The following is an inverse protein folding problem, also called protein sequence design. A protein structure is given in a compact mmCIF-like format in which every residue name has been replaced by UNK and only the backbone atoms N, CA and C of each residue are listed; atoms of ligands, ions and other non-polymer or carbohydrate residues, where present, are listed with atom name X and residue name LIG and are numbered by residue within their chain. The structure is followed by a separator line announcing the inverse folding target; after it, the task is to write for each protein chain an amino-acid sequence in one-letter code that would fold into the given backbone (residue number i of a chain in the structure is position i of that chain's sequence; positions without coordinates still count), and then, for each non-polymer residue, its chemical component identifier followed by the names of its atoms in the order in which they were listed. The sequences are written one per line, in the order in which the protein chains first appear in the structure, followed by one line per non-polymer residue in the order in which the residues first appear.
data_IF_873404291826
#
_entry.id   IF_873404291826
#
_cell.length_a   1.000
_cell.length_b   1.000
_cell.length_c   1.000
_cell.angle_alpha   90.00
_cell.angle_beta   90.00
_cell.angle_gamma   90.00
#
_symmetry.space_group_name_H-M   'P 1'
#
loop_
_entity.id
_entity.type
_entity.pdbx_description
1 polymer ?
#
# COMPACT_ATOMS: atom_id res chain seq x y z
N UNK A 1 -12.93 -40.51 1.95
CA UNK A 1 -12.64 -38.67 2.21
C UNK A 1 -13.88 -38.08 0.91
N UNK A 2 -13.99 -37.21 1.12
CA UNK A 2 -15.09 -36.54 0.61
C UNK A 2 -14.90 -35.90 -0.89
N UNK A 3 -15.45 -35.53 -1.81
CA UNK A 3 -15.50 -35.22 -3.04
C UNK A 3 -16.92 -34.40 -4.04
N UNK A 4 -16.45 -33.55 -4.72
CA UNK A 4 -17.47 -33.02 -5.51
C UNK A 4 -16.93 -33.03 -6.78
N UNK A 5 -17.91 -33.48 -7.47
CA UNK A 5 -17.92 -33.38 -9.43
C UNK A 5 -19.05 -32.10 -10.15
N UNK A 6 -18.75 -30.93 -10.09
CA UNK A 6 -19.13 -30.20 -10.91
C UNK A 6 -18.84 -28.81 -12.15
N UNK A 7 -19.51 -28.76 -12.99
CA UNK A 7 -18.59 -27.59 -14.04
C UNK A 7 -18.03 -28.22 -14.97
N UNK A 8 -17.58 -29.95 -15.48
CA UNK A 8 -16.62 -30.73 -15.36
C UNK A 8 -14.87 -30.28 -14.60
N UNK A 9 -15.31 -30.51 -13.06
CA UNK A 9 -14.18 -30.31 -12.46
C UNK A 9 -14.72 -31.39 -10.93
N UNK A 10 -13.19 -31.86 -10.51
CA UNK A 10 -13.50 -33.05 -9.93
C UNK A 10 -12.81 -32.21 -8.72
N UNK A 11 -13.70 -31.49 -7.31
CA UNK A 11 -13.05 -31.34 -6.15
C UNK A 11 -12.84 -32.19 -5.23
N UNK A 12 -11.38 -32.73 -4.27
CA UNK A 12 -11.31 -33.39 -3.65
C UNK A 12 -10.71 -32.87 -2.34
N UNK A 13 -11.53 -32.87 -1.17
CA UNK A 13 -11.74 -32.17 0.02
C UNK A 13 -10.57 -33.63 0.79
N UNK A 14 -9.58 -32.38 1.21
CA UNK A 14 -8.40 -33.31 2.29
C UNK A 14 -8.64 -32.34 3.69
N UNK A 15 -9.06 -33.42 4.25
CA UNK A 15 -9.07 -33.48 5.77
C UNK A 15 -8.36 -33.47 7.30
N UNK A 16 -8.46 -33.03 8.39
CA UNK A 16 -7.65 -33.91 9.09
C UNK A 16 -6.00 -33.65 8.95
N UNK A 17 -5.10 -34.69 9.72
CA UNK A 17 -4.28 -35.03 9.49
C UNK A 17 -3.67 -35.92 8.13
N UNK A 18 -2.64 -35.57 7.54
CA UNK A 18 -2.05 -36.14 6.37
C UNK A 18 -0.69 -36.56 6.72
N UNK A 19 -0.33 -38.25 7.69
CA UNK A 19 0.58 -38.56 8.14
C UNK A 19 1.26 -39.28 7.75
N UNK A 20 2.07 -40.31 8.12
CA UNK A 20 2.97 -41.73 7.97
C UNK A 20 2.23 -42.84 8.04
N UNK A 21 0.77 -42.63 8.85
CA UNK A 21 -0.05 -44.12 9.07
C UNK A 21 -0.84 -43.89 8.22
N UNK A 22 -1.16 -42.61 7.56
CA UNK A 22 -2.43 -42.39 6.98
C UNK A 22 -1.99 -42.12 4.87
N UNK A 23 -0.66 -41.33 4.78
CA UNK A 23 -0.51 -41.20 3.56
C UNK A 23 -0.89 -41.84 2.57
N UNK A 24 -0.61 -43.13 2.33
CA UNK A 24 -0.81 -44.45 1.35
C UNK A 24 -2.36 -44.69 0.96
N UNK A 25 -2.87 -44.75 2.16
CA UNK A 25 -3.96 -44.93 2.03
C UNK A 25 -4.70 -43.50 1.16
N UNK A 26 -4.40 -42.47 1.24
CA UNK A 26 -5.10 -40.85 1.18
C UNK A 26 -4.67 -41.00 -0.09
N UNK A 27 -3.73 -41.62 -0.76
CA UNK A 27 -3.00 -41.51 -2.00
C UNK A 27 -3.84 -42.72 -2.61
N UNK A 28 -4.37 -43.98 -2.03
CA UNK A 28 -5.37 -44.87 -3.14
C UNK A 28 -6.62 -43.97 -2.81
N UNK A 29 -7.35 -43.37 -1.81
CA UNK A 29 -8.34 -43.03 -2.08
C UNK A 29 -8.55 -41.66 -3.23
N UNK A 30 -7.64 -41.03 -3.13
CA UNK A 30 -7.54 -39.96 -4.51
C UNK A 30 -8.04 -40.66 -5.85
N UNK A 31 -6.42 -41.77 -5.49
CA UNK A 31 -6.57 -42.18 -7.22
C UNK A 31 -8.26 -42.93 -7.64
N UNK A 32 -8.82 -43.59 -6.71
CA UNK A 32 -10.21 -44.55 -6.80
C UNK A 32 -11.64 -43.39 -7.08
N UNK A 33 -11.12 -42.09 -6.45
CA UNK A 33 -11.65 -41.06 -7.02
C UNK A 33 -11.91 -40.18 -8.20
N UNK A 34 -10.60 -40.27 -8.37
CA UNK A 34 -10.01 -39.73 -9.63
C UNK A 34 -11.00 -40.92 -10.92
N UNK A 35 -10.64 -41.81 -10.91
CA UNK A 35 -10.82 -43.38 -11.84
C UNK A 35 -12.23 -43.18 -11.65
N UNK A 36 -13.25 -42.17 -11.24
CA UNK A 36 -14.79 -42.10 -11.27
C UNK A 36 -14.57 -41.15 -12.52
N UNK A 37 -13.78 -40.02 -12.49
CA UNK A 37 -14.03 -38.72 -13.25
C UNK A 37 -12.50 -38.22 -14.34
N UNK A 38 -12.01 -39.69 -15.22
CA UNK A 38 -10.99 -39.49 -15.70
C UNK A 38 -10.60 -38.04 -17.00
N UNK A 39 -11.79 -37.49 -17.17
CA UNK A 39 -12.01 -36.23 -18.08
C UNK A 39 -12.10 -35.31 -17.78
N UNK A 40 -12.26 -34.91 -16.62
CA UNK A 40 -12.33 -33.42 -15.44
C UNK A 40 -11.32 -32.63 -15.04
N UNK A 41 -11.25 -31.48 -15.31
CA UNK A 41 -10.79 -30.94 -14.00
C UNK A 41 -10.61 -31.24 -12.29
N UNK A 42 -9.04 -31.18 -12.40
CA UNK A 42 -8.81 -31.37 -10.91
C UNK A 42 -8.66 -30.24 -9.83
N UNK A 43 -9.28 -30.50 -8.77
CA UNK A 43 -8.93 -29.46 -7.48
C UNK A 43 -8.76 -30.63 -6.24
N UNK A 44 -7.93 -30.21 -5.53
CA UNK A 44 -7.21 -30.50 -3.74
C UNK A 44 -7.94 -29.50 -3.33
N UNK A 45 -8.76 -29.71 -2.30
CA UNK A 45 -9.23 -28.26 -1.09
C UNK A 45 -8.51 -29.18 0.02
N UNK A 46 -8.05 -27.91 0.57
CA UNK A 46 -7.50 -28.44 1.67
C UNK A 46 -7.74 -26.95 2.94
N UNK A 47 -9.01 -26.60 2.97
CA UNK A 47 -9.63 -26.25 3.82
C UNK A 47 -9.60 -27.00 5.44
N UNK A 48 -9.70 -27.71 5.63
CA UNK A 48 -9.79 -28.35 6.62
C UNK A 48 -8.50 -29.53 6.65
N UNK A 49 -7.45 -29.17 6.30
CA UNK A 49 -6.23 -30.37 6.34
C UNK A 49 -5.45 -29.24 7.50
N UNK A 50 -5.25 -30.09 8.81
CA UNK A 50 -4.60 -29.46 9.77
C UNK A 50 -2.64 -29.70 9.62
N UNK A 51 -2.50 -30.49 8.85
CA UNK A 51 -1.40 -31.21 9.20
C UNK A 51 -0.93 -32.03 7.91
N UNK A 52 0.29 -31.84 7.48
CA UNK A 52 0.55 -33.04 6.07
C UNK A 52 2.27 -32.90 6.67
N UNK A 53 2.54 -34.52 6.59
CA UNK A 53 4.24 -34.86 7.00
C UNK A 53 4.71 -35.26 5.69
N UNK A 54 5.94 -35.46 5.53
CA UNK A 54 6.57 -35.84 4.21
C UNK A 54 6.16 -36.97 3.56
N UNK A 55 5.32 -37.92 4.34
CA UNK A 55 4.63 -39.08 3.34
C UNK A 55 3.64 -38.44 2.51
N UNK A 56 2.52 -37.44 3.15
CA UNK A 56 1.66 -36.89 2.66
C UNK A 56 2.25 -36.03 1.48
N UNK A 57 3.04 -35.23 1.68
CA UNK A 57 3.75 -35.01 0.36
C UNK A 57 4.88 -35.50 -0.55
N UNK A 58 5.07 -36.75 -0.31
CA UNK A 58 5.25 -37.68 -1.31
C UNK A 58 4.21 -38.55 -2.25
N UNK A 59 3.10 -38.20 -1.85
CA UNK A 59 1.57 -38.40 -2.23
C UNK A 59 1.17 -37.08 -3.35
N UNK A 60 1.16 -36.10 -2.65
CA UNK A 60 1.05 -35.11 -3.49
C UNK A 60 1.90 -34.77 -4.92
N UNK A 61 3.14 -35.45 -4.03
CA UNK A 61 4.19 -35.14 -5.56
C UNK A 61 3.36 -36.08 -6.67
N UNK A 62 3.35 -37.22 -6.44
CA UNK A 62 3.11 -38.57 -7.07
C UNK A 62 2.07 -38.21 -7.97
N UNK A 63 0.69 -37.46 -7.50
CA UNK A 63 -0.39 -37.13 -8.05
C UNK A 63 0.17 -36.01 -8.94
N UNK A 64 0.77 -35.08 -8.75
CA UNK A 64 1.43 -33.96 -9.90
C UNK A 64 2.19 -35.27 -10.84
N UNK A 65 2.64 -35.64 -10.95
CA UNK A 65 3.28 -36.57 -11.98
C UNK A 65 2.34 -37.44 -12.31
N UNK A 66 1.17 -37.43 -12.28
CA UNK A 66 0.13 -38.66 -13.05
C UNK A 66 -0.75 -37.47 -13.68
N UNK A 67 -1.19 -36.26 -13.10
CA UNK A 67 -2.28 -35.53 -13.42
C UNK A 67 -1.42 -33.74 -13.50
N UNK A 68 -0.87 -33.64 -14.59
CA UNK A 68 0.47 -32.17 -14.91
C UNK A 68 -0.64 -30.84 -14.53
N UNK A 69 -1.90 -30.91 -14.49
CA UNK A 69 -2.81 -29.45 -14.18
C UNK A 69 -3.84 -29.91 -13.27
N UNK A 70 -3.21 -29.80 -12.21
CA UNK A 70 -4.62 -29.89 -11.37
C UNK A 70 -3.86 -28.58 -10.09
N UNK A 71 -4.78 -28.11 -9.85
CA UNK A 71 -5.18 -27.05 -8.64
C UNK A 71 -5.20 -27.30 -7.37
N UNK A 72 -4.23 -26.71 -6.08
CA UNK A 72 -4.56 -26.98 -4.56
C UNK A 72 -5.05 -25.42 -4.67
N UNK A 73 -6.46 -25.71 -3.82
CA UNK A 73 -7.02 -23.96 -3.34
C UNK A 73 -7.17 -24.35 -1.73
N UNK A 74 -7.49 -23.23 -1.21
CA UNK A 74 -7.41 -23.18 0.25
C UNK A 74 -6.63 -23.80 1.39
N UNK A 75 -5.75 -23.44 0.89
CA UNK A 75 -4.08 -23.76 1.65
C UNK A 75 -4.39 -23.25 3.20
N UNK A 76 -4.03 -23.60 4.60
CA UNK A 76 -4.23 -22.87 5.65
C UNK A 76 -2.36 -22.05 5.30
N UNK A 77 -2.26 -20.99 6.13
CA UNK A 77 -0.56 -20.31 6.27
C UNK A 77 0.01 -21.11 6.23
N UNK A 78 -0.61 -22.39 7.36
CA UNK A 78 0.87 -23.17 7.99
C UNK A 78 1.25 -24.00 6.71
N UNK A 79 0.38 -24.95 6.94
CA UNK A 79 0.36 -26.03 5.00
C UNK A 79 1.18 -25.32 4.15
N UNK A 80 0.07 -24.17 3.81
CA UNK A 80 1.42 -23.38 2.40
C UNK A 80 2.79 -23.37 2.78
N UNK A 81 3.04 -22.54 3.97
CA UNK A 81 4.68 -22.56 4.63
C UNK A 81 5.26 -23.69 4.36
N UNK A 82 5.08 -25.02 4.58
CA UNK A 82 5.21 -26.31 3.90
C UNK A 82 5.65 -26.55 2.90
N UNK A 83 4.59 -26.15 1.91
CA UNK A 83 4.83 -26.52 0.36
C UNK A 83 5.74 -25.55 0.04
N UNK A 84 5.79 -24.32 0.45
CA UNK A 84 7.22 -23.17 -0.07
C UNK A 84 8.62 -23.50 0.44
N UNK A 85 8.66 -23.90 1.67
CA UNK A 85 9.72 -24.37 1.83
C UNK A 85 10.48 -25.45 1.03
N UNK A 86 9.40 -26.26 1.04
CA UNK A 86 9.58 -27.76 0.59
C UNK A 86 9.64 -27.61 -1.33
N UNK A 87 10.04 -26.47 -2.05
CA UNK A 87 9.77 -26.07 -3.32
C UNK A 87 8.33 -26.18 -3.87
N UNK A 88 7.73 -27.16 -3.23
CA UNK A 88 6.20 -27.43 -4.05
C UNK A 88 5.52 -25.86 -4.49
N UNK A 89 4.94 -25.05 -3.93
CA UNK A 89 5.04 -23.59 -4.47
C UNK A 89 5.48 -23.24 -5.66
N UNK A 90 6.61 -23.22 -6.29
CA UNK A 90 7.35 -23.16 -7.27
C UNK A 90 6.96 -24.30 -8.64
N UNK A 91 6.37 -25.48 -7.87
CA UNK A 91 5.80 -26.34 -9.08
C UNK A 91 4.33 -26.84 -9.79
N UNK A 92 3.66 -25.99 -8.92
CA UNK A 92 2.49 -26.63 -8.50
C UNK A 92 1.61 -24.93 -8.42
N UNK A 93 0.33 -25.17 -8.77
CA UNK A 93 -0.69 -23.66 -8.18
C UNK A 93 -1.61 -24.51 -6.88
N UNK A 94 -0.98 -23.62 -5.77
CA UNK A 94 -1.07 -23.43 -5.04
C UNK A 94 -1.41 -22.48 -4.32
N UNK A 95 -2.69 -22.05 -3.95
CA UNK A 95 -3.72 -21.27 -3.61
C UNK A 95 -3.46 -21.03 -1.87
N UNK A 96 -3.35 -20.04 -1.41
CA UNK A 96 -3.66 -19.67 0.33
C UNK A 96 -5.65 -19.93 0.39
N UNK A 97 -5.55 -20.55 1.74
CA UNK A 97 -7.55 -20.06 1.89
C UNK A 97 -6.89 -19.08 2.90
N UNK A 98 -8.25 -17.68 2.92
CA UNK A 98 -8.50 -16.78 3.76
C UNK A 98 -9.72 -17.40 5.09
N UNK A 99 -9.15 -17.12 6.15
CA UNK A 99 -10.58 -16.94 6.94
C UNK A 99 -11.75 -16.10 6.64
N UNK A 100 -12.96 -16.65 6.37
CA UNK A 100 -13.95 -15.76 6.30
C UNK A 100 -14.37 -15.29 7.28
N UNK A 101 -14.73 -13.71 7.16
CA UNK A 101 -15.35 -13.16 7.91
C UNK A 101 -16.32 -12.25 7.84
N UNK A 102 -17.25 -12.04 8.93
CA UNK A 102 -18.23 -11.03 8.41
C UNK A 102 -18.23 -9.55 9.27
N UNK A 103 -18.33 -8.35 8.87
CA UNK A 103 -17.97 -6.87 8.93
C UNK A 103 -19.72 -6.90 9.42
N UNK A 104 -20.87 -7.15 9.50
CA UNK A 104 -22.03 -7.01 9.90
C UNK A 104 -22.32 -6.42 11.58
N UNK A 105 -23.12 -5.37 11.38
CA UNK A 105 -23.00 -4.90 13.07
C UNK A 105 -21.61 -4.10 13.32
N UNK A 106 -20.47 -4.12 12.85
CA UNK A 106 -19.58 -3.45 13.22
C UNK A 106 -19.21 -1.75 13.20
N UNK A 107 -18.78 -1.76 13.84
CA UNK A 107 -18.57 -0.45 13.88
C UNK A 107 -18.31 0.13 12.43
N UNK A 108 -18.34 1.27 11.87
CA UNK A 108 -17.56 1.79 10.39
C UNK A 108 -16.25 2.94 10.86
N UNK A 109 -15.57 3.07 11.15
CA UNK A 109 -14.36 4.27 12.30
C UNK A 109 -14.14 4.51 11.21
N UNK A 110 -13.71 4.47 9.86
CA UNK A 110 -12.87 5.32 8.94
C UNK A 110 -13.45 4.41 7.20
N UNK A 111 -13.24 5.34 6.29
CA UNK A 111 -13.25 4.85 4.77
C UNK A 111 -12.12 5.77 4.24
N UNK A 112 -11.59 5.34 3.08
CA UNK A 112 -10.49 5.62 2.15
C UNK A 112 -10.84 5.43 1.02
N UNK A 113 -9.84 5.93 0.01
CA UNK A 113 -10.35 5.56 -1.34
C UNK A 113 -10.16 3.59 -1.84
N UNK A 114 -9.25 2.87 -1.28
CA UNK A 114 -8.74 1.65 -1.06
C UNK A 114 -9.55 1.15 -0.39
N UNK A 115 -10.59 1.40 0.79
CA UNK A 115 -10.82 0.85 1.58
C UNK A 115 -12.43 1.24 2.90
N UNK A 116 -12.66 0.37 3.48
CA UNK A 116 -13.80 1.06 4.86
C UNK A 116 -13.10 0.11 5.94
N UNK A 117 -12.53 0.55 7.27
CA UNK A 117 -12.00 0.28 8.22
C UNK A 117 -13.36 -0.12 9.50
N UNK A 118 -13.53 -1.12 9.71
CA UNK A 118 -14.01 -1.51 10.47
C UNK A 118 -13.92 -1.69 12.16
N UNK A 119 -14.03 -1.72 13.27
CA UNK A 119 -13.41 -2.24 14.45
C UNK A 119 -14.58 -3.47 14.86
N UNK A 120 -13.44 -4.59 14.93
CA UNK A 120 -13.98 -5.81 15.40
C UNK A 120 -14.36 -6.15 16.71
N UNK A 121 -13.18 -5.71 17.24
CA UNK A 121 -13.68 -6.17 18.97
C UNK A 121 -12.85 -4.43 19.07
N UNK A 122 -12.58 -4.45 21.12
CA UNK A 122 -12.05 -3.38 21.50
C UNK A 122 -10.19 -3.16 20.88
N UNK A 123 -9.71 -4.16 20.24
CA UNK A 123 -8.46 -4.10 20.44
C UNK A 123 -8.10 -3.99 18.62
N UNK A 124 -9.00 -5.04 18.17
CA UNK A 124 -8.90 -4.82 16.35
C UNK A 124 -9.54 -4.25 15.49
N UNK A 125 -9.18 -4.42 14.74
CA UNK A 125 -9.77 -3.36 13.22
C UNK A 125 -9.57 -4.19 12.29
N UNK A 126 -10.53 -4.25 11.24
CA UNK A 126 -10.15 -4.47 9.67
C UNK A 126 -10.06 -3.62 8.97
N UNK A 127 -9.43 -3.38 7.81
CA UNK A 127 -9.70 -2.81 6.88
C UNK A 127 -10.04 -3.33 5.33
N UNK A 128 -11.44 -3.24 5.13
CA UNK A 128 -12.24 -4.16 4.25
C UNK A 128 -11.34 -3.28 2.67
N UNK A 129 -11.20 -4.10 1.73
CA UNK A 129 -10.44 -3.32 0.37
C UNK A 129 -11.96 -3.27 -0.27
N UNK A 130 -12.21 -2.61 -1.25
CA UNK A 130 -13.27 -2.09 -2.36
C UNK A 130 -13.28 -2.54 -3.31
N UNK A 131 -11.92 -3.66 -3.41
CA UNK A 131 -11.99 -4.19 -4.98
C UNK A 131 -11.58 -5.52 -4.57
N UNK A 132 -12.34 -6.75 -5.19
CA UNK A 132 -12.02 -7.83 -5.11
C UNK A 132 -10.81 -8.66 -5.30
N UNK A 133 -10.07 -8.28 -6.27
CA UNK A 133 -8.57 -8.28 -6.90
C UNK A 133 -7.69 -7.47 -6.08
N UNK A 134 -7.79 -6.95 -4.52
CA UNK A 134 -7.02 -6.34 -3.83
C UNK A 134 -5.93 -7.23 -3.46
N UNK A 135 -5.89 -8.36 -3.32
CA UNK A 135 -5.17 -9.33 -2.65
C UNK A 135 -3.53 -9.24 -2.81
N UNK A 136 -3.27 -8.80 -4.33
CA UNK A 136 -1.76 -8.60 -4.22
C UNK A 136 -1.03 -7.31 -3.93
N UNK A 137 -2.41 -5.86 -3.81
CA UNK A 137 -1.80 -4.80 -3.25
C UNK A 137 -1.90 -5.29 -1.97
N UNK A 138 -2.69 -6.06 -1.47
CA UNK A 138 -2.75 -5.94 0.31
C UNK A 138 -1.20 -6.75 0.53
N UNK A 139 -0.50 -7.63 -0.36
CA UNK A 139 0.35 -8.44 0.12
C UNK A 139 1.46 -7.96 -0.04
N UNK A 140 1.36 -6.71 -1.08
CA UNK A 140 2.50 -5.36 -1.35
C UNK A 140 2.77 -4.61 -0.40
N UNK A 141 1.37 -4.37 0.34
CA UNK A 141 0.98 -3.11 1.38
C UNK A 141 1.65 -3.95 2.70
N UNK A 142 1.50 -5.06 3.03
CA UNK A 142 2.32 -5.57 4.49
C UNK A 142 3.57 -6.31 4.11
N UNK A 143 4.23 -6.45 2.61
CA UNK A 143 5.49 -5.83 2.58
C UNK A 143 6.24 -4.83 2.85
N UNK A 144 5.65 -3.93 2.64
CA UNK A 144 6.21 -2.34 2.58
C UNK A 144 6.21 -1.93 4.16
N UNK A 145 4.93 -2.25 4.69
CA UNK A 145 5.28 -2.15 6.07
C UNK A 145 6.04 -2.91 6.53
N UNK A 146 6.29 -4.14 6.89
CA UNK A 146 7.52 -5.12 7.48
C UNK A 146 8.78 -4.36 6.86
N UNK A 147 8.95 -4.01 6.14
CA UNK A 147 9.98 -3.36 5.23
C UNK A 147 10.25 -2.17 6.38
N UNK A 148 9.41 -1.41 6.21
CA UNK A 148 9.70 -0.09 7.30
C UNK A 148 9.56 -0.26 8.83
N UNK A 149 8.83 -1.49 9.36
CA UNK A 149 9.27 -1.57 11.14
C UNK A 149 10.70 -1.99 11.08
N UNK A 150 11.11 -3.03 9.87
CA UNK A 150 12.44 -3.82 10.53
C UNK A 150 13.12 -2.72 10.19
N UNK A 151 13.44 -1.35 9.42
CA UNK A 151 14.18 -0.76 9.61
C UNK A 151 14.21 0.64 10.78
N UNK A 152 13.06 0.13 11.31
CA UNK A 152 13.69 1.17 12.67
C UNK A 152 11.85 2.11 12.64
N UNK A 153 11.70 2.27 11.87
CA UNK A 153 9.97 3.03 11.42
C UNK A 153 8.67 2.43 12.01
N UNK A 154 8.76 3.20 13.39
CA UNK A 154 7.10 2.80 14.04
C UNK A 154 6.02 2.66 13.12
N UNK A 155 5.49 1.44 12.48
CA UNK A 155 3.70 1.63 11.89
C UNK A 155 3.30 0.35 12.27
N UNK A 156 1.73 0.47 11.92
CA UNK A 156 1.17 -0.74 11.96
C UNK A 156 1.22 -1.60 10.70
N UNK A 157 1.12 -2.90 11.57
CA UNK A 157 1.31 -3.93 10.23
C UNK A 157 0.13 -4.95 10.72
N UNK A 158 -0.39 -5.04 9.52
CA UNK A 158 -1.44 -6.69 9.67
C UNK A 158 -0.76 -7.58 10.02
N UNK A 159 -1.31 -8.34 10.85
CA UNK A 159 -1.62 -9.68 11.44
C UNK A 159 -1.88 -10.35 10.60
N UNK A 160 -3.25 -10.60 10.10
CA UNK A 160 -3.76 -11.55 9.46
C UNK A 160 -4.25 -10.97 8.11
N UNK A 161 -4.97 -11.61 6.62
CA UNK A 161 -5.69 -11.25 5.79
C UNK A 161 -6.66 -12.27 5.70
N UNK A 162 -7.64 -12.01 5.75
CA UNK A 162 -9.20 -12.61 5.47
C UNK A 162 -10.49 -12.49 4.37
N UNK A 163 -10.86 -12.99 4.25
CA UNK A 163 -12.17 -12.45 3.27
C UNK A 163 -13.47 -12.48 3.89
N UNK A 164 -13.80 -11.70 3.24
CA UNK A 164 -15.35 -10.78 3.76
C UNK A 164 -15.92 -10.66 2.60
N UNK A 165 -17.31 -11.40 2.23
CA UNK A 165 -18.21 -11.76 1.30
C UNK A 165 -17.31 -11.69 -0.19
N UNK A 166 -17.45 -11.14 -1.37
CA UNK A 166 -16.00 -11.72 -1.66
C UNK A 166 -14.90 -10.56 -1.97
N UNK A 167 -14.69 -9.62 -1.17
CA UNK A 167 -13.76 -8.82 -0.73
C UNK A 167 -12.66 -9.24 0.27
N UNK A 168 -12.11 -8.70 0.19
CA UNK A 168 -10.83 -9.24 1.33
C UNK A 168 -10.50 -8.07 1.93
N UNK A 169 -10.17 -8.24 3.62
CA UNK A 169 -9.35 -7.20 4.31
C UNK A 169 -8.17 -7.88 5.00
N UNK A 170 -7.68 -6.81 5.84
CA UNK A 170 -6.30 -6.44 6.52
C UNK A 170 -6.62 -6.45 7.45
N UNK A 171 -6.09 -7.44 8.82
CA UNK A 171 -6.86 -7.38 10.18
C UNK A 171 -5.72 -6.65 10.73
N UNK A 172 -5.84 -5.72 11.95
CA UNK A 172 -4.66 -5.04 12.82
C UNK A 172 -4.81 -5.02 14.13
N UNK A 173 -4.39 -4.37 14.40
CA UNK A 173 -4.42 -3.82 15.79
C UNK A 173 -4.98 -2.31 16.02
N UNK A 174 -5.71 -2.02 16.81
CA UNK A 174 -6.28 -1.40 17.26
C UNK A 174 -5.41 -0.09 17.77
N UNK A 175 -4.90 0.72 17.29
CA UNK A 175 -4.06 2.10 18.26
C UNK A 175 -4.67 2.63 19.05
N UNK A 176 -4.35 2.71 19.89
CA UNK A 176 -5.05 3.58 21.18
C UNK A 176 -4.59 5.07 20.72
N UNK A 177 -4.18 5.65 19.58
CA UNK A 177 -3.57 6.47 19.21
C UNK A 177 -4.71 7.57 18.44
N UNK A 178 -4.52 8.89 18.29
CA UNK A 178 -4.98 9.52 17.63
C UNK A 178 -4.01 10.24 16.12
N UNK A 179 -4.86 10.51 14.43
CA UNK A 179 -4.48 11.00 14.00
C UNK A 179 -3.61 12.45 14.67
N UNK A 180 -2.82 12.93 14.19
CA UNK A 180 -2.32 14.28 14.13
C UNK A 180 -3.04 15.39 13.96
N UNK A 181 -4.00 15.35 12.85
CA UNK A 181 -5.34 15.95 12.35
C UNK A 181 -5.75 15.85 13.67
N UNK A 182 -6.29 14.82 13.83
CA UNK A 182 -7.44 15.29 15.00
C UNK A 182 -7.19 15.68 16.56
N UNK A 183 -5.75 15.09 16.48
CA UNK A 183 -5.47 16.34 17.89
C UNK A 183 -5.30 18.04 17.58
N UNK A 184 -4.35 18.27 16.24
CA UNK A 184 -4.51 19.97 16.25
C UNK A 184 -5.80 20.12 15.79
N UNK A 185 -6.93 19.73 15.37
CA UNK A 185 -8.35 20.26 15.87
C UNK A 185 -8.74 20.11 17.22
N UNK A 186 -8.67 18.95 17.73
CA UNK A 186 -8.95 19.04 19.40
C UNK A 186 -8.42 20.07 20.06
N UNK A 187 -6.97 20.57 20.03
CA UNK A 187 -6.21 21.38 20.69
C UNK A 187 -5.20 22.40 20.09
N UNK A 188 -6.25 23.19 18.99
CA UNK A 188 -5.28 24.08 18.24
C UNK A 188 -4.35 24.95 18.93
N UNK A 189 -4.27 25.09 20.33
CA UNK A 189 -3.20 25.91 20.80
C UNK A 189 -2.01 25.02 20.80
N UNK A 190 -2.44 24.13 21.02
CA UNK A 190 -0.82 23.35 20.94
C UNK A 190 0.19 22.52 19.82
N UNK A 191 -1.09 23.28 18.61
CA UNK A 191 -0.70 22.31 17.40
C UNK A 191 0.51 22.50 17.03
N UNK A 192 1.82 23.27 16.99
CA UNK A 192 3.23 23.18 16.83
C UNK A 192 3.87 22.14 17.91
N UNK A 193 3.38 21.80 18.84
CA UNK A 193 3.77 20.08 19.57
C UNK A 193 3.62 19.38 18.40
N UNK A 194 2.02 18.89 17.25
CA UNK A 194 2.15 18.18 16.63
C UNK A 194 2.55 18.04 15.05
N UNK A 195 2.70 19.41 14.84
CA UNK A 195 3.28 19.94 13.72
C UNK A 195 4.93 19.77 14.23
N UNK A 196 5.54 19.56 15.29
CA UNK A 196 6.85 18.76 15.57
C UNK A 196 6.99 17.61 15.36
N UNK A 197 5.92 16.64 15.91
CA UNK A 197 6.14 15.25 15.97
C UNK A 197 6.39 15.12 14.30
N UNK A 198 5.27 15.81 13.41
CA UNK A 198 4.81 15.37 12.22
C UNK A 198 6.71 15.71 11.49
N UNK A 199 7.49 16.82 11.65
CA UNK A 199 8.63 17.28 11.54
C UNK A 199 9.68 15.95 11.63
N UNK A 200 9.86 15.72 12.64
CA UNK A 200 10.44 14.82 13.36
C UNK A 200 10.46 13.61 12.52
N UNK A 201 9.46 13.42 12.79
CA UNK A 201 8.90 11.49 12.27
C UNK A 201 9.57 11.51 10.55
N UNK A 202 9.10 12.79 10.11
CA UNK A 202 9.58 13.09 8.35
C UNK A 202 10.91 12.94 8.27
N UNK A 203 11.67 13.82 8.97
CA UNK A 203 13.27 13.77 9.01
C UNK A 203 13.70 12.02 9.57
N UNK A 204 13.52 11.36 10.41
CA UNK A 204 13.54 9.61 10.62
C UNK A 204 13.32 9.09 9.27
N UNK A 205 12.19 9.01 8.66
CA UNK A 205 12.02 8.38 7.36
C UNK A 205 12.94 9.16 6.42
N UNK A 206 12.77 10.18 5.97
CA UNK A 206 14.56 10.16 5.09
C UNK A 206 15.85 9.73 5.67
N UNK A 207 15.94 10.37 6.79
CA UNK A 207 17.39 9.64 7.65
C UNK A 207 17.53 8.20 7.34
N UNK A 208 16.32 7.59 6.87
CA UNK A 208 16.40 5.88 6.77
C UNK A 208 17.13 6.00 5.42
N UNK A 209 18.25 4.92 5.45
CA UNK A 209 19.15 3.84 4.22
C UNK A 209 18.14 2.76 4.10
N UNK A 210 17.87 2.57 2.75
CA UNK A 210 16.94 1.42 2.53
C UNK A 210 17.95 0.65 1.56
N UNK A 211 18.15 -1.23 1.49
CA UNK A 211 19.39 -1.30 1.00
C UNK A 211 18.66 -1.38 -0.48
N UNK A 212 19.39 -1.04 -1.41
CA UNK A 212 19.12 -1.18 -3.12
C UNK A 212 18.44 -2.18 -3.61
N UNK A 213 17.11 -1.80 -4.33
CA UNK A 213 15.93 -2.51 -4.46
C UNK A 213 15.08 -3.47 -3.88
N UNK A 214 15.09 -2.92 -2.63
CA UNK A 214 14.28 -2.96 -2.04
C UNK A 214 13.04 -2.26 -1.94
N UNK A 215 12.60 -1.41 -2.33
CA UNK A 215 12.06 -0.80 -2.55
C UNK A 215 11.76 0.22 -3.96
N UNK A 216 10.41 0.41 -4.17
CA UNK A 216 10.46 1.15 -5.72
C UNK A 216 11.38 2.97 -5.25
N UNK A 217 11.55 2.79 -6.88
CA UNK A 217 12.29 4.32 -7.09
C UNK A 217 11.13 5.16 -7.45
N UNK A 218 11.15 6.31 -6.48
CA UNK A 218 9.87 6.93 -7.23
C UNK A 218 10.83 8.00 -8.66
N UNK A 219 11.52 8.39 -8.34
CA UNK A 219 11.94 9.02 -10.08
C UNK A 219 11.56 8.53 -11.09
N UNK A 220 11.28 6.57 -10.98
CA UNK A 220 10.83 5.91 -11.90
C UNK A 220 9.64 6.16 -12.37
N UNK A 221 8.84 6.62 -11.23
CA UNK A 221 7.72 6.81 -11.26
C UNK A 221 7.10 8.45 -11.38
N UNK A 222 7.98 9.31 -11.25
CA UNK A 222 7.92 10.40 -11.58
C UNK A 222 7.96 10.87 -13.16
N UNK A 223 9.11 10.23 -13.80
CA UNK A 223 9.59 10.11 -15.08
C UNK A 223 8.15 9.40 -15.98
N UNK A 224 7.46 8.32 -15.65
CA UNK A 224 6.16 8.12 -16.22
C UNK A 224 5.44 9.37 -16.54
N UNK A 225 5.26 10.05 -15.23
CA UNK A 225 4.44 10.60 -15.12
C UNK A 225 4.46 11.78 -15.99
N UNK A 226 5.96 12.23 -15.91
CA UNK A 226 6.46 13.13 -17.85
C UNK A 226 6.51 12.83 -18.92
N UNK A 227 6.23 11.43 -18.55
CA UNK A 227 6.50 11.07 -20.42
C UNK A 227 4.70 10.50 -20.64
N UNK A 228 3.94 10.89 -19.52
CA UNK A 228 2.42 10.66 -20.05
C UNK A 228 1.77 11.80 -20.66
N UNK A 229 2.28 13.21 -19.92
CA UNK A 229 2.20 14.80 -20.26
C UNK A 229 2.69 15.01 -21.55
N UNK A 230 3.30 14.77 -21.87
CA UNK A 230 4.19 14.81 -23.48
C UNK A 230 3.24 15.44 -24.38
N UNK A 231 1.86 14.81 -24.42
CA UNK A 231 0.69 15.11 -25.46
C UNK A 231 -0.11 16.03 -24.71
N UNK A 232 0.11 16.53 -23.64
CA UNK A 232 -0.68 17.80 -23.15
C UNK A 232 0.02 18.90 -22.49
N UNK A 233 1.12 18.72 -22.21
CA UNK A 233 2.33 19.99 -21.96
C UNK A 233 2.92 20.73 -23.30
N UNK A 234 3.54 22.07 -23.67
CA UNK A 234 4.07 22.57 -24.41
C UNK A 234 5.35 22.15 -24.50
N UNK A 235 6.21 21.78 -25.65
CA UNK A 235 7.12 20.44 -25.99
C UNK A 235 8.45 21.43 -25.27
N UNK A 236 8.48 22.06 -25.20
CA UNK A 236 8.98 23.04 -24.60
C UNK A 236 9.84 22.64 -23.00
N UNK A 237 8.18 22.87 -22.23
CA UNK A 237 7.92 22.71 -21.15
C UNK A 237 8.22 20.99 -20.61
N UNK A 238 7.77 20.25 -21.26
CA UNK A 238 8.04 18.15 -21.44
C UNK A 238 10.08 18.56 -21.24
N UNK A 239 10.38 19.08 -22.36
CA UNK A 239 12.09 18.82 -22.58
C UNK A 239 12.65 19.56 -21.07
N UNK A 240 12.21 20.63 -20.84
CA UNK A 240 13.04 21.18 -19.36
C UNK A 240 12.55 20.27 -18.35
N UNK A 241 10.90 19.77 -18.50
CA UNK A 241 10.58 18.94 -17.02
C UNK A 241 11.15 17.87 -17.02
N UNK A 242 11.54 17.32 -18.21
CA UNK A 242 11.82 15.95 -18.08
C UNK A 242 13.61 15.70 -17.73
N UNK A 243 13.81 17.28 -18.00
CA UNK A 243 15.71 17.30 -17.81
C UNK A 243 15.51 17.22 -16.29
N UNK A 244 14.98 18.29 -15.85
CA UNK A 244 14.87 18.64 -14.35
C UNK A 244 14.93 17.43 -13.34
N UNK A 245 13.62 16.45 -14.00
CA UNK A 245 13.44 15.36 -13.16
C UNK A 245 14.82 14.29 -13.38
N UNK A 246 14.95 14.06 -14.29
CA UNK A 246 15.98 13.23 -15.01
C UNK A 246 17.40 13.22 -14.24
N UNK A 247 17.70 14.64 -13.72
CA UNK A 247 18.88 15.14 -13.15
C UNK A 247 18.83 14.89 -11.72
N UNK A 248 17.70 14.92 -10.96
CA UNK A 248 17.61 13.84 -9.84
C UNK A 248 18.42 13.22 -9.59
N UNK A 249 19.47 12.89 -8.75
CA UNK A 249 20.04 11.48 -8.45
C UNK A 249 19.51 10.98 -7.38
N UNK A 250 19.84 9.81 -7.42
CA UNK A 250 19.23 8.12 -6.88
C UNK A 250 19.86 8.64 -5.41
N UNK A 251 19.08 7.91 -5.01
CA UNK A 251 19.02 7.78 -3.66
C UNK A 251 18.46 7.00 -3.15
N UNK A 252 18.94 6.21 -1.97
CA UNK A 252 18.44 5.19 -1.00
C UNK A 252 17.63 5.52 0.20
N UNK A 253 17.21 7.01 0.37
CA UNK A 253 16.96 7.14 1.36
C UNK A 253 15.02 6.90 1.43
N UNK A 254 14.60 6.30 2.40
CA UNK A 254 13.12 5.95 2.58
C UNK A 254 12.32 7.22 2.43
N UNK A 255 11.21 7.01 1.46
CA UNK A 255 10.16 8.30 1.35
C UNK A 255 8.54 7.10 1.75
N UNK A 256 7.42 8.28 2.08
CA UNK A 256 6.55 7.41 2.22
C UNK A 256 5.77 7.52 0.72
N UNK A 257 5.84 9.26 0.25
CA UNK A 257 5.21 8.55 -0.59
C UNK A 257 3.35 9.49 -0.56
N UNK A 258 2.83 9.82 0.51
CA UNK A 258 1.40 9.77 0.65
C UNK A 258 1.46 10.30 2.41
N UNK A 259 2.84 11.45 2.36
CA UNK A 259 3.05 11.41 3.99
C UNK A 259 2.12 12.89 4.27
N UNK A 260 0.78 12.77 5.39
CA UNK A 260 0.22 13.60 6.02
C UNK A 260 -0.81 13.54 7.33
N UNK A 261 -0.55 14.25 7.76
CA UNK A 261 -1.17 14.11 9.62
C UNK A 261 -2.01 13.63 9.99
N UNK A 262 -2.88 13.06 8.78
CA UNK A 262 -3.75 11.80 8.51
C UNK A 262 -3.38 10.31 8.45
N UNK A 263 -1.85 10.40 8.21
CA UNK A 263 -1.07 9.16 8.26
C UNK A 263 -0.09 9.04 9.80
N UNK A 264 -0.22 9.57 10.39
CA UNK A 264 0.60 10.14 11.71
C UNK A 264 -0.70 9.87 12.15
N UNK A 265 0.10 8.91 13.30
CA UNK A 265 -1.22 8.85 14.68
C UNK A 265 0.00 8.94 15.88
N UNK A 266 -0.38 9.52 17.03
CA UNK A 266 0.31 9.90 18.35
C UNK A 266 -0.35 9.46 19.51
N UNK A 267 0.16 8.48 20.68
CA UNK A 267 -0.21 8.85 21.85
C UNK A 267 1.26 8.06 22.16
N UNK A 268 1.05 8.30 24.04
CA UNK A 268 2.32 8.20 25.00
C UNK A 268 3.66 8.57 24.40
N UNK A 269 3.64 10.23 23.75
CA UNK A 269 5.02 10.21 22.77
C UNK A 269 5.59 9.38 22.00
N UNK A 270 4.86 8.83 21.08
CA UNK A 270 5.01 8.09 20.48
C UNK A 270 4.29 8.39 18.98
N UNK A 271 5.30 8.19 18.00
CA UNK A 271 4.32 8.35 16.72
C UNK A 271 4.89 6.83 15.99
N UNK A 272 3.48 6.78 15.05
CA UNK A 272 3.46 5.55 14.53
C UNK A 272 2.43 5.87 12.96
N UNK A 273 3.36 5.37 12.20
CA UNK A 273 2.91 5.66 11.15
C UNK A 273 2.00 4.81 10.10
N UNK A 274 0.92 5.26 9.14
CA UNK A 274 -0.03 4.18 9.10
C UNK A 274 0.41 4.37 7.14
N UNK A 275 -0.27 2.97 6.23
CA UNK A 275 -1.03 3.39 4.59
C UNK A 275 0.16 3.15 4.40
N UNK A 276 1.14 2.23 4.32
CA UNK A 276 2.64 2.21 3.55
C UNK A 276 2.17 1.44 2.34
N UNK A 277 1.11 1.74 1.40
CA UNK A 277 1.43 1.51 -0.15
C UNK A 277 1.95 1.90 -0.95
N UNK A 278 2.60 3.34 -0.41
CA UNK A 278 3.31 4.51 -1.16
C UNK A 278 5.23 4.27 -1.46
N UNK A 279 5.59 3.35 -0.51
CA UNK A 279 6.80 3.49 0.41
C UNK A 279 7.51 3.14 -0.81
N UNK A 280 8.75 3.95 -0.90
CA UNK A 280 9.53 4.17 -1.71
C UNK A 280 10.94 5.00 -1.57
N UNK A 281 11.78 4.67 -2.56
CA UNK A 281 13.33 4.88 -1.78
C UNK A 281 13.47 6.65 -3.05
N UNK A 282 13.87 7.24 -2.78
CA UNK A 282 14.09 8.33 -3.66
C UNK A 282 14.27 9.88 -2.69
N UNK A 283 14.60 10.90 -3.39
CA UNK A 283 15.42 12.60 -2.80
C UNK A 283 13.59 13.08 -2.31
N UNK A 284 14.14 13.44 -0.87
CA UNK A 284 13.27 14.35 -0.61
C UNK A 284 12.06 15.33 -1.42
N UNK A 285 12.77 15.83 -2.37
CA UNK A 285 11.78 16.51 -3.09
C UNK A 285 10.29 16.06 -3.62
N UNK A 286 10.23 14.56 -4.07
CA UNK A 286 8.81 14.15 -4.26
C UNK A 286 8.13 13.07 -3.02
N UNK A 287 8.73 14.05 -1.75
CA UNK A 287 8.10 13.71 -0.44
C UNK A 287 7.21 15.12 -0.41
N UNK A 288 8.23 16.10 -0.40
CA UNK A 288 7.53 17.70 -0.45
C UNK A 288 6.42 17.90 -1.14
N UNK A 289 6.56 17.27 -2.54
CA UNK A 289 5.57 17.51 -3.23
C UNK A 289 4.36 16.57 -3.71
N UNK A 290 4.20 15.57 -2.54
CA UNK A 290 3.55 15.22 -2.73
C UNK A 290 2.38 15.78 -1.17
N UNK A 291 3.66 16.16 0.14
CA UNK A 291 2.97 16.48 1.33
C UNK A 291 2.41 18.23 0.58
N UNK A 292 2.68 19.18 0.07
CA UNK A 292 1.70 20.02 -1.00
C UNK A 292 0.89 20.27 -1.61
N UNK A 293 0.64 18.84 -2.55
CA UNK A 293 -0.52 18.64 -2.42
C UNK A 293 -1.58 18.51 -1.87
N UNK A 294 -1.68 17.92 -0.52
CA UNK A 294 -2.10 17.33 0.26
C UNK A 294 -2.80 18.37 1.03
N UNK A 295 -2.03 19.78 1.49
CA UNK A 295 -2.24 20.69 2.32
C UNK A 295 -2.98 22.01 1.05
N UNK A 296 -2.23 22.10 0.10
CA UNK A 296 -2.27 23.09 -0.57
C UNK A 296 -2.98 22.86 -2.37
N UNK A 297 -1.99 22.22 -3.02
CA UNK A 297 -2.25 22.01 -3.95
C UNK A 297 -3.45 21.65 -4.66
N UNK A 298 -4.17 20.72 -4.08
CA UNK A 298 -5.76 20.16 -4.50
C UNK A 298 -7.09 21.51 -3.75
N UNK A 299 -6.15 22.05 -2.72
CA UNK A 299 -7.21 22.80 -2.53
C UNK A 299 -7.45 24.84 -3.20
N UNK A 300 -6.35 24.50 -3.71
CA UNK A 300 -5.90 26.12 -4.58
C UNK A 300 -6.78 26.62 -5.27
N UNK A 301 -8.12 25.81 -5.87
CA UNK A 301 -8.72 26.23 -6.87
C UNK A 301 -10.41 26.53 -5.81
N UNK A 302 -10.60 25.33 -5.04
CA UNK A 302 -11.31 24.93 -4.10
C UNK A 302 -11.09 24.49 -2.84
N UNK A 303 -10.89 25.27 -1.45
CA UNK A 303 -10.77 25.45 -0.44
C UNK A 303 -11.11 24.27 0.26
N UNK A 304 -12.15 24.18 -0.09
CA UNK A 304 -13.42 22.81 0.65
C UNK A 304 -12.49 21.40 0.65
N UNK A 305 -11.73 21.50 -0.49
CA UNK A 305 -11.41 19.82 -0.77
C UNK A 305 -10.39 19.70 -0.13
N UNK A 306 -9.20 20.57 0.72
CA UNK A 306 -8.61 20.25 1.66
C UNK A 306 -9.31 19.97 3.28
N UNK A 307 -10.34 20.72 3.27
CA UNK A 307 -11.06 20.09 4.57
C UNK A 307 -11.84 19.03 4.40
N UNK A 308 -12.52 18.89 3.02
CA UNK A 308 -12.55 17.02 2.65
C UNK A 308 -11.65 16.05 3.08
N UNK A 309 -10.91 16.25 2.50
CA UNK A 309 -9.45 15.32 2.66
C UNK A 309 -9.06 15.31 4.08
N UNK A 310 -7.99 16.51 4.55
CA UNK A 310 -7.71 16.80 5.37
C UNK A 310 -8.02 16.90 6.72
N UNK A 311 -9.30 17.17 6.71
CA UNK A 311 -10.29 17.66 8.00
C UNK A 311 -9.71 18.92 8.79
N UNK A 312 -8.86 19.66 8.09
CA UNK A 312 -8.20 20.95 8.18
C UNK A 312 -9.25 22.00 7.77
N UNK A 313 -9.16 23.32 7.64
CA UNK A 313 -9.85 24.43 7.60
C UNK A 313 -8.24 24.75 6.60
N UNK A 314 -8.23 25.71 5.43
CA UNK A 314 -7.40 26.26 4.62
C UNK A 314 -6.33 26.83 4.95
N UNK A 315 -6.42 27.59 6.35
CA UNK A 315 -5.53 28.89 6.83
C UNK A 315 -4.68 27.60 7.91
N UNK A 316 -5.34 26.47 8.24
CA UNK A 316 -4.00 25.63 9.45
C UNK A 316 -3.67 24.66 8.71
N UNK A 317 -4.54 24.09 7.28
CA UNK A 317 -3.35 22.97 6.41
C UNK A 317 -2.43 24.15 6.18
N UNK A 318 -2.29 25.38 5.82
CA UNK A 318 -1.45 25.85 5.61
C UNK A 318 -0.11 26.32 6.23
N UNK A 319 -0.50 26.53 7.15
CA UNK A 319 0.24 26.63 8.48
C UNK A 319 1.06 25.58 8.72
N UNK A 320 0.22 23.83 9.08
CA UNK A 320 1.30 22.96 8.78
C UNK A 320 2.21 22.96 7.91
N UNK A 321 1.88 22.96 6.49
CA UNK A 321 2.99 23.26 5.77
C UNK A 321 3.82 23.82 5.56
N UNK A 322 3.46 25.22 5.93
CA UNK A 322 5.01 26.47 6.07
C UNK A 322 5.71 25.83 7.85
N UNK A 323 4.85 25.74 8.31
CA UNK A 323 5.81 25.13 9.66
C UNK A 323 6.58 23.44 9.73
N UNK A 324 5.98 22.81 8.68
CA UNK A 324 6.97 21.89 8.42
C UNK A 324 7.92 22.03 7.95
N UNK A 325 8.20 22.98 7.28
CA UNK A 325 8.87 23.15 5.82
C UNK A 325 10.23 23.71 6.80
N UNK A 326 10.05 24.92 7.86
CA UNK A 326 10.69 25.57 8.82
C UNK A 326 11.50 24.87 9.77
N UNK A 327 10.55 23.87 10.43
CA UNK A 327 11.33 22.43 11.45
C UNK A 327 12.25 21.86 10.61
N UNK A 328 11.62 21.11 9.22
CA UNK A 328 12.85 20.49 8.49
C UNK A 328 13.87 21.00 8.54
N UNK A 329 13.89 21.88 7.75
CA UNK A 329 15.03 23.10 7.57
C UNK A 329 15.38 24.27 8.30
N UNK A 330 15.37 24.05 9.84
CA UNK A 330 15.53 25.10 10.85
C UNK A 330 16.69 25.81 10.76
N UNK A 331 17.91 24.86 9.82
CA UNK A 331 19.55 25.17 10.04
C UNK A 331 19.49 26.51 8.63
N UNK A 332 18.13 26.54 7.60
CA UNK A 332 18.82 27.16 6.74
C UNK A 332 17.71 28.73 6.54
N UNK A 333 18.39 29.66 5.65
CA UNK A 333 17.52 30.46 5.67
C UNK A 333 15.81 30.42 4.74
N UNK A 334 15.48 31.42 4.48
CA UNK A 334 14.25 31.71 4.13
C UNK A 334 14.15 31.89 2.45
N UNK A 335 15.62 31.85 2.42
CA UNK A 335 15.41 31.86 0.77
C UNK A 335 15.69 30.25 0.21
N UNK A 336 16.40 29.44 0.82
CA UNK A 336 16.65 27.92 0.95
C UNK A 336 15.30 27.39 0.84
N UNK A 337 14.65 27.64 2.15
CA UNK A 337 13.04 27.49 2.33
C UNK A 337 12.26 27.42 0.99
N UNK A 338 12.26 28.91 0.60
CA UNK A 338 11.39 29.34 -0.75
C UNK A 338 11.43 28.27 -1.79
N UNK A 339 12.41 28.33 -2.24
CA UNK A 339 13.84 27.24 -3.12
C UNK A 339 12.90 26.12 -2.78
N UNK A 340 12.80 25.40 -1.97
CA UNK A 340 12.61 23.97 -1.49
C UNK A 340 11.34 23.95 -2.05
N UNK A 341 10.10 24.86 -1.80
CA UNK A 341 8.93 24.95 -2.10
C UNK A 341 8.53 25.29 -3.06
N UNK A 342 9.64 25.53 -4.68
CA UNK A 342 9.26 25.96 -5.81
C UNK A 342 9.36 24.63 -6.23
N UNK A 343 10.56 23.94 -6.30
CA UNK A 343 10.82 22.46 -6.33
C UNK A 343 10.16 21.52 -6.31
N UNK A 344 9.59 22.01 -5.10
CA UNK A 344 8.36 20.45 -4.74
C UNK A 344 6.99 20.78 -5.64
N UNK A 345 6.73 22.05 -5.75
CA UNK A 345 5.37 22.46 -6.38
C UNK A 345 5.72 22.06 -8.23
N UNK A 346 6.58 21.72 -8.82
CA UNK A 346 7.68 21.39 -9.84
C UNK A 346 6.55 19.76 -9.91
N UNK A 347 7.19 19.06 -9.33
CA UNK A 347 6.75 17.61 -9.04
C UNK A 347 5.62 17.26 -8.97
N UNK A 348 4.99 18.30 -7.28
CA UNK A 348 3.38 18.61 -7.26
C UNK A 348 2.49 18.94 -8.55
N UNK A 349 2.69 19.77 -9.11
CA UNK A 349 2.00 20.32 -10.18
C UNK A 349 1.90 19.13 -11.78
N UNK A 350 3.08 18.29 -11.53
CA UNK A 350 3.28 17.36 -13.11
C UNK A 350 2.40 16.11 -12.09
N UNK A 351 2.45 15.69 -11.10
CA UNK A 351 1.27 14.73 -10.56
C UNK A 351 -0.18 15.48 -10.38
N UNK A 352 -0.38 16.41 -10.14
CA UNK A 352 -1.62 17.16 -9.97
C UNK A 352 -2.13 16.94 -11.11
N UNK A 353 -1.78 17.57 -12.33
CA UNK A 353 -2.24 18.23 -13.84
C UNK A 353 -2.19 16.40 -14.13
N UNK A 354 -1.60 16.00 -14.60
CA UNK A 354 -1.91 13.89 -15.11
C UNK A 354 -2.99 13.63 -13.88
N UNK A 355 -3.20 13.45 -12.77
CA UNK A 355 -4.08 12.90 -12.15
C UNK A 355 -5.44 13.54 -12.35
N UNK A 356 -5.43 14.82 -12.66
CA UNK A 356 -6.99 15.92 -12.77
C UNK A 356 -7.02 15.17 -14.34
N UNK A 357 -6.66 15.52 -14.94
CA UNK A 357 -6.83 15.08 -16.76
C UNK A 357 -7.41 13.29 -16.33
N UNK A 358 -7.11 12.95 -15.94
CA UNK A 358 -7.16 10.84 -15.79
C UNK A 358 -8.39 10.66 -15.23
N UNK A 359 -8.42 11.44 -14.28
CA UNK A 359 -9.57 11.04 -12.86
C UNK A 359 -11.18 12.03 -13.25
N UNK A 360 -10.68 13.44 -13.51
CA UNK A 360 -11.30 14.20 -13.41
C UNK A 360 -11.58 15.56 -14.72
N UNK A 361 -11.31 15.11 -16.10
CA UNK A 361 -11.39 15.26 -16.66
C UNK A 361 -12.20 16.74 -17.51
N UNK A 362 -13.57 16.96 -16.33
CA UNK A 362 -13.91 18.10 -16.77
C UNK A 362 -13.73 18.89 -15.73
N UNK A 363 -12.88 19.16 -14.90
CA UNK A 363 -12.16 19.75 -13.81
C UNK A 363 -11.25 20.99 -14.41
N UNK A 364 -12.09 21.48 -14.95
CA UNK A 364 -11.24 22.78 -16.05
C UNK A 364 -10.28 23.99 -15.40
N UNK A 365 -11.32 24.00 -14.34
CA UNK A 365 -10.57 24.83 -13.80
C UNK A 365 -9.26 24.39 -12.61
N UNK A 366 -9.32 23.45 -12.33
CA UNK A 366 -7.74 22.67 -12.03
C UNK A 366 -7.02 21.92 -12.60
N UNK A 367 -7.24 22.06 -14.07
CA UNK A 367 -6.59 21.43 -15.05
C UNK A 367 -5.61 22.58 -15.77
N UNK A 368 -6.11 24.36 -15.45
CA UNK A 368 -5.36 24.72 -16.50
C UNK A 368 -4.87 25.79 -15.20
N UNK A 369 -5.06 25.68 -14.03
CA UNK A 369 -4.19 26.06 -12.53
C UNK A 369 -3.26 25.50 -12.72
N UNK A 370 -3.27 24.02 -12.79
CA UNK A 370 -2.16 22.79 -12.48
C UNK A 370 -1.31 23.16 -13.94
N UNK A 371 -1.48 23.31 -15.25
CA UNK A 371 -0.54 23.66 -16.55
C UNK A 371 -0.11 25.08 -16.28
N UNK A 372 -0.57 26.11 -15.99
CA UNK A 372 -0.16 27.24 -15.58
C UNK A 372 1.02 27.06 -14.47
N UNK A 373 0.52 27.03 -13.34
CA UNK A 373 1.71 26.56 -12.43
C UNK A 373 3.23 26.13 -12.85
N UNK A 374 2.59 24.82 -13.46
CA UNK A 374 3.62 23.63 -14.01
C UNK A 374 4.15 24.38 -14.67
N UNK A 375 4.03 25.12 -15.53
CA UNK A 375 4.97 25.75 -17.28
C UNK A 375 5.99 27.08 -16.13
N UNK A 376 5.08 27.71 -15.23
CA UNK A 376 5.45 28.54 -14.77
C UNK A 376 6.76 28.21 -13.46
N UNK A 377 6.79 27.15 -12.72
CA UNK A 377 7.56 26.94 -12.08
C UNK A 377 9.15 25.67 -12.93
N UNK A 378 8.34 25.33 -13.68
CA UNK A 378 9.45 24.72 -14.66
C UNK A 378 10.14 25.53 -15.36
N UNK A 379 9.91 26.69 -14.97
CA UNK A 379 10.59 27.85 -15.88
C UNK A 379 11.20 28.25 -15.10
N UNK A 380 10.69 28.72 -13.63
CA UNK A 380 11.56 29.26 -12.56
C UNK A 380 12.90 28.73 -12.26
N UNK A 381 13.04 26.94 -11.80
CA UNK A 381 13.89 26.25 -11.28
C UNK A 381 15.03 25.71 -12.57
N UNK A 382 16.48 25.78 -11.94
CA UNK A 382 17.11 25.29 -12.57
C UNK A 382 17.51 23.54 -12.20
N UNK A 383 17.16 23.48 -10.91
CA UNK A 383 17.35 22.10 -10.32
C UNK A 383 16.15 21.47 -9.44
N UNK A 384 15.60 20.54 -9.22
CA UNK A 384 15.39 19.91 -8.31
C UNK A 384 15.75 19.15 -6.86
N UNK A 385 17.29 19.22 -6.84
CA UNK A 385 17.77 19.16 -6.03
C UNK A 385 18.20 20.15 -4.98
N UNK A 386 18.16 19.78 -3.15
CA UNK A 386 18.12 20.73 -2.34
C UNK A 386 19.00 20.07 -1.08
#
# INVERSE_FOLDING_TARGET
MNSKFENNTLTIFLEGNVDTTNADQVGKDIDDIRAQYPDGGLVLDLDKLKYISSAGLRQILRLKKKEADYKIINCSSEIYDIFDMTGFAEIMDIQKGYRKMSVDGCEKIGEGSNGIVYRLNPDTIIKVYKNSDALDDIKRERELAKTALVLGINTAIPFDVVKVGDMYGSVFELLSAKSLTKLIVADPDNKDKYVKVFADMLKEIHNTTVKPGTLPEVKKTALSWVEWLKEYIPAETYDKLYKLVDAVPHSDNMLHGDYHTNNVHYANNEAILIDMDTLSVGHPVFEFASIYLAYRGYGAVDHSKVSEFMKLDWDTAGYVWDKLVDLYFEDKDEAFKESVKEKAMVIGFTRMLRRTIKREPDNKALIDYSMENLIKYVDKVDSLVF
#
